data_IF_731639401336
#
_entry.id   IF_731639401336
#
_cell.length_a   1.000
_cell.length_b   1.000
_cell.length_c   1.000
_cell.angle_alpha   90.00
_cell.angle_beta   90.00
_cell.angle_gamma   90.00
#
_symmetry.space_group_name_H-M   'P 1'
#
loop_
_entity.id
_entity.type
_entity.pdbx_description
1 polymer ?
#
# COMPACT_ATOMS: atom_id res chain seq x y z
N UNK A 1 -14.54 -1.94 16.85
CA UNK A 1 -14.95 -3.34 17.51
C UNK A 1 -14.13 -4.42 16.61
N UNK A 2 -13.24 -5.20 17.17
CA UNK A 2 -12.49 -5.89 16.26
C UNK A 2 -13.37 -7.16 15.46
N UNK A 3 -12.57 -7.18 14.13
CA UNK A 3 -13.93 -8.52 13.75
C UNK A 3 -13.29 -9.55 13.40
N UNK A 4 -13.49 -10.96 13.45
CA UNK A 4 -12.73 -12.01 13.11
C UNK A 4 -13.21 -11.98 10.87
N UNK A 5 -11.59 -11.82 10.32
CA UNK A 5 -11.80 -12.07 8.63
C UNK A 5 -11.14 -13.26 8.47
N UNK A 6 -11.96 -14.23 7.83
CA UNK A 6 -11.53 -14.45 6.61
C UNK A 6 -10.71 -14.24 5.31
N UNK A 7 -9.73 -14.65 5.20
CA UNK A 7 -8.96 -14.42 3.86
C UNK A 7 -8.64 -15.47 3.30
N UNK A 8 -8.43 -16.10 1.85
CA UNK A 8 -7.99 -16.93 1.60
C UNK A 8 -6.79 -16.39 0.52
N UNK A 9 -4.98 -16.92 0.44
CA UNK A 9 -4.32 -16.75 -0.04
C UNK A 9 -3.52 -17.55 -0.83
N UNK A 10 -3.64 -17.43 -1.79
CA UNK A 10 -2.53 -18.54 -2.81
C UNK A 10 -3.20 -20.22 -2.14
N UNK A 11 -4.84 -20.05 -2.30
CA UNK A 11 -5.29 -21.50 -1.44
C UNK A 11 -5.44 -21.93 -0.06
N UNK A 12 -4.63 -20.97 0.48
CA UNK A 12 -4.61 -21.52 2.00
C UNK A 12 -5.60 -20.27 3.10
N UNK A 13 -6.68 -20.26 3.50
CA UNK A 13 -7.61 -19.81 4.85
C UNK A 13 -6.64 -19.32 6.15
N UNK A 14 -6.81 -17.63 6.14
CA UNK A 14 -6.00 -17.56 7.33
C UNK A 14 -7.39 -16.62 8.05
N UNK A 15 -7.33 -16.94 9.22
CA UNK A 15 -8.40 -16.14 9.97
C UNK A 15 -7.46 -14.83 10.71
N UNK A 16 -7.90 -13.23 10.81
CA UNK A 16 -7.48 -12.49 11.23
C UNK A 16 -8.42 -11.36 12.09
N UNK A 17 -7.90 -11.51 13.20
CA UNK A 17 -8.98 -9.97 13.99
C UNK A 17 -8.15 -8.62 13.67
N UNK A 18 -8.97 -8.10 13.09
CA UNK A 18 -9.09 -6.54 12.66
C UNK A 18 -10.19 -6.27 12.93
N UNK A 19 -8.93 -4.59 13.41
CA UNK A 19 -10.17 -3.50 13.68
C UNK A 19 -11.09 -3.05 12.51
N UNK A 20 -10.39 -3.04 11.09
CA UNK A 20 -11.17 -2.46 9.89
C UNK A 20 -12.34 -3.23 9.66
N UNK A 21 -13.27 -3.09 8.44
CA UNK A 21 -13.97 -4.15 8.16
C UNK A 21 -13.63 -5.04 7.42
N UNK A 22 -14.70 -6.19 7.27
CA UNK A 22 -14.31 -7.51 6.19
C UNK A 22 -14.00 -6.69 4.96
N UNK A 23 -15.00 -6.49 4.12
CA UNK A 23 -14.58 -5.63 3.10
C UNK A 23 -13.61 -4.86 2.52
N UNK A 24 -12.78 -4.11 3.75
CA UNK A 24 -11.71 -3.66 3.48
C UNK A 24 -10.46 -4.92 3.73
N UNK A 25 -10.29 -5.66 4.87
CA UNK A 25 -9.69 -6.93 4.86
C UNK A 25 -9.28 -7.97 3.85
N UNK A 26 -10.60 -7.81 2.92
CA UNK A 26 -10.98 -9.09 1.75
C UNK A 26 -9.90 -7.74 0.75
N UNK A 27 -9.85 -6.61 0.90
CA UNK A 27 -9.04 -5.90 -0.34
C UNK A 27 -7.81 -5.95 0.07
N UNK A 28 -7.34 -5.93 0.95
CA UNK A 28 -5.94 -6.09 1.32
C UNK A 28 -5.46 -7.86 0.89
N UNK A 29 -6.20 -8.49 1.48
CA UNK A 29 -6.09 -10.34 1.10
C UNK A 29 -5.54 -10.07 -0.12
N UNK A 30 -6.75 -9.59 -0.70
CA UNK A 30 -6.98 -9.88 -2.44
C UNK A 30 -5.07 -9.18 -3.07
N UNK A 31 -4.87 -8.25 -2.72
CA UNK A 31 -3.77 -7.34 -2.97
C UNK A 31 -2.64 -8.53 -2.81
N UNK A 32 -2.61 -8.80 -1.49
CA UNK A 32 -1.30 -9.97 -1.22
C UNK A 32 -1.02 -11.28 -2.38
N UNK A 33 -2.53 -11.48 -2.35
CA UNK A 33 -3.20 -13.49 -3.13
C UNK A 33 -2.57 -12.87 -4.33
N UNK A 34 -2.60 -11.70 -5.53
CA UNK A 34 -2.02 -11.26 -6.24
C UNK A 34 -0.50 -10.86 -6.89
N UNK A 35 -0.15 -10.74 -6.03
CA UNK A 35 1.08 -10.14 -5.98
C UNK A 35 2.31 -11.39 -5.69
N UNK A 36 1.75 -12.49 -4.92
CA UNK A 36 2.05 -13.75 -4.38
C UNK A 36 1.45 -14.36 -5.88
N UNK A 37 0.50 -14.46 -6.29
CA UNK A 37 0.22 -15.48 -7.94
C UNK A 37 1.44 -15.13 -8.96
N UNK A 38 1.79 -13.85 -9.08
CA UNK A 38 2.54 -13.07 -10.17
C UNK A 38 3.82 -13.93 -10.00
N UNK A 39 4.28 -13.80 -8.73
CA UNK A 39 5.43 -14.15 -8.54
C UNK A 39 5.82 -15.75 -8.60
N UNK A 40 4.51 -16.79 -8.39
CA UNK A 40 5.00 -18.26 -8.20
C UNK A 40 4.51 -17.91 -9.97
N UNK A 41 3.67 -17.57 -10.46
CA UNK A 41 3.78 -18.06 -11.82
C UNK A 41 4.48 -17.36 -12.67
N UNK A 42 5.36 -16.33 -12.60
CA UNK A 42 5.97 -15.96 -13.64
C UNK A 42 7.73 -16.39 -13.56
N UNK A 43 8.24 -16.13 -12.02
CA UNK A 43 9.72 -16.68 -11.34
C UNK A 43 9.48 -18.16 -11.13
N UNK A 44 8.25 -18.93 -10.92
CA UNK A 44 8.52 -20.09 -10.61
C UNK A 44 8.88 -20.08 -9.01
N UNK A 45 8.37 -19.19 -8.22
CA UNK A 45 8.91 -19.39 -6.84
C UNK A 45 7.97 -20.11 -6.02
N UNK A 46 8.48 -21.04 -5.06
CA UNK A 46 7.34 -21.35 -3.78
C UNK A 46 6.84 -20.51 -3.43
N UNK A 47 5.84 -20.73 -2.42
CA UNK A 47 4.52 -19.99 -1.58
C UNK A 47 5.75 -19.31 -1.08
N UNK A 48 6.48 -19.88 -0.19
CA UNK A 48 7.26 -19.05 0.84
C UNK A 48 8.20 -18.14 0.61
N UNK A 49 8.68 -18.12 -0.51
CA UNK A 49 9.31 -17.01 -1.22
C UNK A 49 8.89 -16.25 -1.63
N UNK A 50 7.56 -16.51 -2.60
CA UNK A 50 6.69 -15.66 -3.08
C UNK A 50 6.01 -14.79 -1.96
N UNK A 51 5.88 -15.54 -0.97
CA UNK A 51 5.13 -14.29 0.72
C UNK A 51 6.30 -13.52 0.92
N UNK A 52 7.32 -13.90 1.21
CA UNK A 52 8.45 -12.64 1.18
C UNK A 52 8.79 -11.74 0.31
N UNK A 53 9.08 -12.25 -1.21
CA UNK A 53 9.00 -11.05 -1.73
C UNK A 53 7.95 -10.21 -2.28
N UNK A 54 6.90 -10.90 -1.96
CA UNK A 54 5.53 -10.04 -2.17
C UNK A 54 5.76 -8.85 -0.94
N UNK A 55 5.47 -9.36 -0.08
CA UNK A 55 5.67 -8.56 1.20
C UNK A 55 6.59 -7.40 0.98
N UNK A 56 8.12 -7.53 0.24
CA UNK A 56 9.10 -6.77 -0.29
C UNK A 56 8.88 -6.05 -1.27
N UNK A 57 7.79 -6.08 -2.38
CA UNK A 57 7.41 -5.34 -3.16
C UNK A 57 6.60 -4.75 -2.78
N UNK A 58 5.64 -4.72 -1.95
CA UNK A 58 4.48 -4.06 -1.08
C UNK A 58 5.54 -3.31 -0.38
N UNK A 59 6.06 -3.08 0.61
CA UNK A 59 6.98 -2.41 1.18
C UNK A 59 7.28 -1.73 0.34
N UNK A 60 8.41 -1.61 -1.31
CA UNK A 60 8.76 -0.79 -1.77
C UNK A 60 7.61 0.17 -2.42
N UNK A 61 6.70 -0.63 -3.09
CA UNK A 61 5.29 0.75 -3.06
C UNK A 61 4.58 1.69 -2.08
N UNK A 62 4.82 1.28 -0.81
CA UNK A 62 4.19 1.90 0.01
C UNK A 62 5.27 2.91 0.17
N UNK A 63 6.55 2.52 0.22
CA UNK A 63 7.50 3.51 0.39
C UNK A 63 7.58 4.34 -0.49
N UNK A 64 7.36 4.14 -1.73
CA UNK A 64 7.49 5.25 -2.79
C UNK A 64 6.31 5.90 -2.50
N UNK A 65 5.13 5.60 -2.06
CA UNK A 65 3.77 6.21 -2.33
C UNK A 65 3.94 7.29 -1.01
N UNK A 66 4.64 6.80 -0.28
CA UNK A 66 5.04 8.07 1.03
C UNK A 66 5.50 9.15 0.78
N UNK A 67 6.90 8.76 -0.06
CA UNK A 67 7.52 10.03 -0.53
C UNK A 67 7.04 10.63 -1.54
N UNK A 68 6.10 10.03 -2.34
CA UNK A 68 5.34 10.77 -3.47
C UNK A 68 4.35 11.82 -2.82
N UNK A 69 3.75 11.15 -1.86
CA UNK A 69 3.13 12.12 -1.23
C UNK A 69 3.54 12.98 -0.59
N UNK A 70 4.70 13.23 0.58
CA UNK A 70 5.75 13.94 0.83
C UNK A 70 6.17 15.33 0.02
N UNK A 71 7.00 14.42 -1.64
CA UNK A 71 6.88 15.42 -2.62
C UNK A 71 6.12 16.20 -2.80
N UNK A 72 4.89 15.81 -2.91
CA UNK A 72 3.71 16.86 -3.14
C UNK A 72 3.44 17.37 -2.74
N UNK A 73 3.08 17.28 -1.43
CA UNK A 73 2.97 18.73 0.14
C UNK A 73 3.97 19.24 0.24
N UNK A 74 5.59 18.72 0.08
CA UNK A 74 6.45 20.19 -0.40
C UNK A 74 6.21 21.02 -1.71
N UNK A 75 5.84 20.43 -2.70
CA UNK A 75 5.69 21.50 -3.89
C UNK A 75 4.52 22.13 -3.42
N UNK A 76 3.14 21.99 -3.38
CA UNK A 76 2.31 22.24 -2.39
C UNK A 76 2.64 23.78 -1.60
N UNK A 77 3.25 23.41 -0.48
CA UNK A 77 3.68 24.36 0.39
C UNK A 77 4.26 25.78 -0.36
N UNK A 78 5.38 24.93 -1.05
CA UNK A 78 6.31 25.93 -1.95
C UNK A 78 5.34 26.97 -2.78
N UNK A 79 4.42 26.26 -3.52
CA UNK A 79 3.65 26.67 -4.69
C UNK A 79 2.80 28.18 -3.23
N UNK A 80 2.38 27.93 -2.34
CA UNK A 80 1.72 28.56 -1.33
C UNK A 80 2.45 29.59 -1.08
N UNK A 81 3.59 29.30 -0.64
CA UNK A 81 4.39 30.53 -0.02
C UNK A 81 5.04 31.45 -0.84
N UNK A 82 5.21 30.96 -2.69
CA UNK A 82 5.67 31.85 -3.72
C UNK A 82 4.23 32.95 -3.77
N UNK A 83 2.89 32.29 -4.14
CA UNK A 83 1.69 32.98 -4.10
C UNK A 83 1.48 33.75 -3.26
N UNK A 84 1.94 33.43 -1.91
CA UNK A 84 1.60 34.47 -0.99
C UNK A 84 2.92 35.39 -1.11
N UNK A 85 4.32 35.33 -1.53
CA UNK A 85 4.91 36.21 -1.79
C UNK A 85 4.70 37.44 -2.96
N UNK A 86 4.22 36.87 -3.54
CA UNK A 86 3.87 37.43 -4.69
C UNK A 86 2.50 38.54 -4.55
N UNK A 87 2.00 37.97 -3.51
CA UNK A 87 0.65 38.90 -3.48
C UNK A 87 1.08 39.86 -2.93
N UNK A 88 2.16 40.01 -1.55
CA UNK A 88 2.46 40.48 -0.59
C UNK A 88 2.84 42.02 -1.07
N UNK A 89 3.92 41.15 -2.71
CA UNK A 89 4.96 42.56 -2.93
C UNK A 89 4.43 43.78 -4.26
N UNK A 90 3.09 42.66 -4.19
CA UNK A 90 2.16 43.62 -5.76
C UNK A 90 1.23 44.33 -4.72
N UNK A 91 1.23 44.50 -3.38
CA UNK A 91 0.40 45.28 -2.81
C UNK A 91 1.20 46.88 -3.10
#
# INVERSE_FOLDING_TARGET
MANRVTMSICGTEYILVAEEDAAYMEKIGNMVDAEMQKLMDSAHMSRDAAAVLAAVNLADQLTKAQEGAENLRRQVKTYLDEASRAKNEAA
#
